data_IF_774536926747
#
_entry.id   IF_774536926747
#
_cell.length_a   1.000
_cell.length_b   1.000
_cell.length_c   1.000
_cell.angle_alpha   90.00
_cell.angle_beta   90.00
_cell.angle_gamma   90.00
#
_symmetry.space_group_name_H-M   'P 1'
#
loop_
_entity.id
_entity.type
_entity.pdbx_description
1 polymer ?
#
# COMPACT_ATOMS: atom_id res chain seq x y z
N UNK A 1 -3.50 22.52 9.36
CA UNK A 1 -2.22 21.98 9.27
C UNK A 1 -1.59 21.23 7.58
N UNK A 2 -0.52 21.62 7.14
CA UNK A 2 -0.18 20.98 5.60
C UNK A 2 -0.59 19.50 6.35
N UNK A 3 -0.94 19.18 5.17
CA UNK A 3 -0.67 17.40 5.21
C UNK A 3 0.49 16.89 4.62
N UNK A 4 1.57 16.79 5.04
CA UNK A 4 2.92 16.37 4.65
C UNK A 4 2.61 15.05 3.23
N UNK A 5 3.27 15.65 2.37
CA UNK A 5 3.60 15.09 1.27
C UNK A 5 4.67 13.82 1.04
N UNK A 6 5.26 13.36 2.15
CA UNK A 6 6.46 12.52 2.52
C UNK A 6 6.07 11.83 3.38
N UNK A 7 5.51 11.72 4.00
CA UNK A 7 5.07 10.50 5.19
C UNK A 7 5.55 8.95 5.09
N UNK A 8 5.43 8.49 3.78
CA UNK A 8 5.43 7.02 3.95
C UNK A 8 7.11 7.07 3.41
N UNK A 9 7.30 7.94 1.80
CA UNK A 9 8.37 7.44 2.08
C UNK A 9 9.23 7.97 3.27
N UNK A 10 9.27 8.91 4.11
CA UNK A 10 10.43 9.35 4.95
C UNK A 10 10.40 8.00 6.10
N UNK A 11 8.81 7.68 6.24
CA UNK A 11 8.82 6.19 7.02
C UNK A 11 9.63 5.32 6.38
N UNK A 12 9.22 4.91 4.90
CA UNK A 12 10.10 3.74 4.56
C UNK A 12 12.09 3.83 4.76
N UNK A 13 12.12 5.37 4.35
CA UNK A 13 13.67 5.55 4.55
C UNK A 13 14.52 5.26 6.28
N UNK A 14 13.88 5.62 6.89
CA UNK A 14 14.00 5.50 8.40
C UNK A 14 14.13 3.89 8.53
N UNK A 15 12.92 3.32 8.55
CA UNK A 15 12.74 2.01 8.40
C UNK A 15 13.75 1.13 8.09
N UNK A 16 14.29 1.40 6.26
CA UNK A 16 15.46 0.48 5.89
C UNK A 16 16.87 0.45 6.44
N UNK A 17 17.03 1.99 6.73
CA UNK A 17 18.15 2.22 7.56
C UNK A 17 18.20 1.80 8.98
N UNK A 18 17.55 1.71 9.49
CA UNK A 18 16.98 0.84 10.88
C UNK A 18 17.18 -0.60 11.01
N UNK A 19 16.79 -1.13 9.69
CA UNK A 19 16.91 -2.51 9.87
C UNK A 19 18.08 -2.57 9.36
N UNK A 20 18.97 -2.12 8.17
CA UNK A 20 20.08 -2.53 7.96
C UNK A 20 20.69 -2.50 9.08
N UNK A 21 21.05 -0.99 9.85
CA UNK A 21 21.69 -1.48 11.11
C UNK A 21 21.34 -2.86 12.19
N UNK A 22 20.27 -3.16 12.07
CA UNK A 22 20.14 -4.33 12.90
C UNK A 22 20.50 -5.56 12.15
N UNK A 23 20.93 -5.43 11.23
CA UNK A 23 21.30 -6.55 10.49
C UNK A 23 19.99 -7.77 10.08
N UNK A 24 18.57 -7.39 10.14
CA UNK A 24 17.38 -7.46 9.89
C UNK A 24 16.83 -7.41 8.64
N UNK A 25 16.67 -8.48 7.76
CA UNK A 25 16.91 -8.59 6.02
C UNK A 25 15.38 -8.85 5.88
N UNK A 26 14.23 -9.12 6.50
CA UNK A 26 12.96 -9.41 5.69
C UNK A 26 11.79 -8.29 6.15
N UNK A 27 11.11 -7.85 5.42
CA UNK A 27 9.91 -6.79 5.72
C UNK A 27 9.00 -7.07 5.28
N UNK A 28 7.82 -7.10 6.35
CA UNK A 28 6.33 -7.28 5.63
C UNK A 28 5.72 -5.84 5.59
N UNK A 29 4.52 -5.24 5.31
CA UNK A 29 4.27 -3.97 4.98
C UNK A 29 3.14 -4.19 4.75
N UNK A 30 2.01 -3.43 5.16
CA UNK A 30 0.96 -2.81 4.57
C UNK A 30 1.01 -1.27 4.04
N UNK A 31 0.84 -1.39 2.78
CA UNK A 31 0.67 0.16 2.33
C UNK A 31 -1.03 0.55 1.87
N UNK A 32 -1.45 1.67 1.91
CA UNK A 32 -3.21 1.61 1.15
C UNK A 32 -3.02 2.03 0.24
N UNK A 33 -4.42 1.87 0.22
CA UNK A 33 -4.99 1.73 -1.20
C UNK A 33 -5.01 3.31 -2.19
N UNK A 34 -4.46 3.46 -3.23
CA UNK A 34 -3.88 4.73 -3.61
C UNK A 34 -2.88 4.82 -5.13
N UNK A 35 -2.33 3.70 -5.02
CA UNK A 35 -1.43 3.38 -6.28
C UNK A 35 -2.68 2.31 -7.11
N UNK A 36 -2.15 2.93 -8.42
CA UNK A 36 -2.93 2.41 -9.42
C UNK A 36 -1.55 1.41 -10.15
N UNK A 37 -1.80 0.67 -9.87
CA UNK A 37 -0.89 -0.40 -10.90
C UNK A 37 -1.24 -1.21 -12.13
N UNK A 38 -0.35 -0.65 -13.35
CA UNK A 38 -0.69 -1.48 -14.57
C UNK A 38 -1.17 -2.93 -14.27
N UNK A 39 -2.91 -3.48 -15.00
CA UNK A 39 -3.18 -5.07 -14.27
C UNK A 39 -4.38 -5.25 -13.16
N UNK A 40 -4.75 -4.22 -12.25
CA UNK A 40 -5.61 -4.50 -11.36
C UNK A 40 -7.14 -4.35 -11.83
N UNK A 41 -7.64 -5.47 -11.55
CA UNK A 41 -9.11 -5.48 -12.58
C UNK A 41 -9.96 -5.34 -10.96
N UNK A 42 -10.26 -3.80 -10.96
CA UNK A 42 -11.00 -2.73 -10.04
C UNK A 42 -12.29 -2.90 -11.10
N UNK A 43 -13.54 -3.31 -10.13
CA UNK A 43 -15.28 -3.13 -10.16
C UNK A 43 -14.98 -1.08 -11.03
N UNK A 44 -16.20 -0.89 -11.40
CA UNK A 44 -16.53 0.56 -12.29
C UNK A 44 -16.36 1.59 -11.02
N UNK A 45 -17.48 1.52 -9.63
CA UNK A 45 -16.96 1.67 -8.48
C UNK A 45 -16.20 2.53 -7.88
N UNK A 46 -15.10 1.37 -8.15
CA UNK A 46 -13.78 1.11 -7.24
C UNK A 46 -13.22 2.09 -8.30
N UNK A 47 -13.10 1.84 -9.48
CA UNK A 47 -12.31 3.10 -10.66
C UNK A 47 -13.11 4.53 -10.04
N UNK A 48 -14.11 4.94 -10.03
CA UNK A 48 -14.92 6.05 -9.81
C UNK A 48 -14.11 6.86 -8.50
N UNK A 49 -14.03 5.93 -7.42
CA UNK A 49 -13.37 6.77 -6.19
C UNK A 49 -11.74 6.38 -6.05
N UNK A 50 -11.50 5.55 -7.26
CA UNK A 50 -9.82 5.65 -7.09
C UNK A 50 -9.06 7.12 -8.13
N UNK A 51 -10.66 7.36 -9.37
CA UNK A 51 -10.06 8.36 -9.93
C UNK A 51 -10.23 9.94 -9.23
N UNK A 52 -11.58 9.56 -8.43
CA UNK A 52 -11.48 10.69 -7.10
C UNK A 52 -10.57 11.61 -6.50
N UNK A 53 -9.86 10.14 -5.90
CA UNK A 53 -8.78 10.18 -5.03
C UNK A 53 -7.42 10.69 -6.07
N UNK A 54 -7.06 10.38 -6.76
CA UNK A 54 -5.86 10.78 -7.70
C UNK A 54 -6.11 12.02 -8.20
N UNK A 55 -7.64 12.77 -8.30
CA UNK A 55 -7.93 14.11 -9.02
C UNK A 55 -8.10 14.78 -7.76
N UNK A 56 -8.28 14.20 -6.35
CA UNK A 56 -8.18 15.05 -5.57
C UNK A 56 -7.19 15.45 -4.20
N UNK A 57 -6.40 14.11 -4.47
CA UNK A 57 -5.78 13.29 -3.43
C UNK A 57 -4.06 14.08 -2.88
N UNK A 58 -4.09 14.95 -3.85
CA UNK A 58 -2.26 15.95 -3.80
C UNK A 58 -1.26 15.55 -3.81
N UNK A 59 -0.32 15.81 -2.84
CA UNK A 59 1.37 15.12 -2.92
C UNK A 59 1.12 13.41 -1.88
N UNK A 60 0.26 13.26 -1.44
CA UNK A 60 -0.06 12.00 -0.82
C UNK A 60 -0.41 10.85 -1.45
N UNK A 61 -0.59 11.57 -3.14
CA UNK A 61 -0.72 10.04 -4.09
C UNK A 61 0.33 10.33 -4.57
N UNK A 62 1.58 11.23 -4.78
CA UNK A 62 2.70 11.00 -5.12
C UNK A 62 3.24 9.98 -4.22
N UNK A 63 3.53 10.35 -2.88
CA UNK A 63 4.31 9.90 -1.74
C UNK A 63 4.44 8.59 -2.13
N UNK A 64 3.13 7.93 -2.20
CA UNK A 64 3.38 6.13 -2.75
C UNK A 64 4.27 4.95 -3.85
N UNK A 65 4.27 6.26 -4.84
CA UNK A 65 5.35 5.56 -5.49
C UNK A 65 6.67 5.41 -4.76
N UNK A 66 7.06 6.80 -3.95
CA UNK A 66 7.94 7.00 -3.71
C UNK A 66 8.63 6.41 -2.31
N UNK A 67 7.73 5.34 -2.14
CA UNK A 67 7.79 4.68 -0.70
C UNK A 67 8.03 3.67 -1.50
N UNK A 68 7.26 2.78 -2.22
CA UNK A 68 7.52 1.82 -3.53
C UNK A 68 9.24 1.44 -3.99
N UNK A 69 9.39 2.50 -4.11
CA UNK A 69 11.25 3.03 -4.56
C UNK A 69 11.72 3.12 -3.32
N UNK A 70 11.94 3.28 -2.38
CA UNK A 70 12.92 3.03 -1.38
C UNK A 70 12.90 1.26 -0.98
N UNK A 71 11.68 1.10 -0.97
CA UNK A 71 12.03 -0.74 -1.03
C UNK A 71 12.24 -1.67 -1.95
N UNK A 72 12.20 -0.94 -3.50
CA UNK A 72 12.91 -1.49 -4.26
C UNK A 72 14.24 -1.26 -4.55
N UNK A 73 15.04 -0.07 -3.89
CA UNK A 73 16.08 0.09 -4.08
C UNK A 73 16.71 -0.40 -2.63
N UNK A 74 16.30 -0.99 -1.60
CA UNK A 74 16.59 -1.58 -0.95
C UNK A 74 17.37 -3.20 -0.98
N UNK A 75 17.92 -4.02 -0.02
CA UNK A 75 18.65 -5.23 -0.21
C UNK A 75 17.84 -5.89 0.49
N UNK A 76 17.07 -4.97 1.37
CA UNK A 76 15.68 -6.41 2.27
C UNK A 76 15.02 -7.04 1.10
N UNK A 77 14.67 -8.32 1.27
CA UNK A 77 13.61 -9.24 1.03
C UNK A 77 12.26 -8.43 1.76
N UNK A 78 11.49 -8.03 0.83
CA UNK A 78 10.33 -6.68 0.90
C UNK A 78 8.92 -7.24 0.45
N UNK A 79 7.82 -7.78 1.32
CA UNK A 79 6.47 -7.82 0.66
C UNK A 79 5.48 -6.65 0.90
N UNK A 80 5.17 -6.17 0.42
CA UNK A 80 4.42 -5.00 0.59
C UNK A 80 2.62 -5.16 0.04
N UNK A 81 1.92 -5.17 0.99
CA UNK A 81 0.41 -6.25 0.91
C UNK A 81 -0.04 -4.84 0.76
N UNK A 82 -1.64 -4.33 -0.52
CA UNK A 82 -2.58 -3.86 -0.67
C UNK A 82 -3.69 -3.98 -0.89
N UNK A 83 -4.02 -4.44 0.77
CA UNK A 83 -5.76 -4.71 0.76
C UNK A 83 -6.62 -3.51 0.08
N UNK A 84 -7.70 -4.57 -0.61
CA UNK A 84 -8.77 -3.79 -1.26
C UNK A 84 -9.30 -2.35 -0.41
N UNK A 85 -9.65 -3.19 0.80
CA UNK A 85 -10.56 -2.62 1.68
C UNK A 85 -9.78 -3.23 3.25
N UNK A 86 -9.81 -2.13 4.05
CA UNK A 86 -9.47 -2.51 5.30
C UNK A 86 -11.18 -2.28 6.43
N UNK A 87 -11.72 -2.97 7.07
CA UNK A 87 -12.74 -2.60 7.56
C UNK A 87 -12.51 -2.98 9.29
N UNK A 88 -13.45 -2.71 9.99
CA UNK A 88 -13.42 -2.96 11.14
C UNK A 88 -14.34 -4.06 11.59
N UNK A 89 -14.23 -4.67 12.80
CA UNK A 89 -14.88 -6.13 13.29
C UNK A 89 -13.63 -7.02 13.56
N UNK A 90 -14.15 -8.33 14.27
CA UNK A 90 -13.46 -9.58 14.67
C UNK A 90 -12.71 -10.10 13.74
N UNK A 91 -11.36 -10.30 13.89
CA UNK A 91 -10.72 -11.12 13.29
C UNK A 91 -11.26 -12.15 12.12
N UNK A 92 -11.34 -12.26 11.23
CA UNK A 92 -12.34 -13.73 10.70
C UNK A 92 -11.65 -15.23 10.58
N UNK A 93 -10.51 -14.85 10.59
CA UNK A 93 -9.37 -16.25 10.08
C UNK A 93 -9.36 -16.44 8.86
N UNK A 94 -10.50 -15.55 7.78
CA UNK A 94 -10.25 -16.21 6.83
C UNK A 94 -10.33 -15.29 5.71
N UNK A 95 -9.17 -15.67 4.84
CA UNK A 95 -8.34 -14.30 4.11
C UNK A 95 -8.25 -14.83 2.62
N UNK A 96 -8.57 -14.46 1.50
CA UNK A 96 -8.43 -14.67 -0.10
C UNK A 96 -7.49 -13.73 -0.66
N UNK A 97 -6.57 -14.28 -1.24
CA UNK A 97 -5.73 -13.59 -1.99
C UNK A 97 -5.04 -13.91 -3.13
N UNK A 98 -5.48 -12.96 -4.37
CA UNK A 98 -5.02 -12.92 -5.69
C UNK A 98 -4.13 -11.83 -5.99
N UNK A 99 -3.24 -11.87 -6.77
CA UNK A 99 -2.14 -10.50 -6.73
C UNK A 99 -2.88 -9.72 -7.68
N UNK A 100 -3.47 -10.34 -8.41
CA UNK A 100 -4.32 -9.44 -10.10
C UNK A 100 -5.86 -9.09 -9.29
N UNK A 101 -6.27 -9.68 -9.18
CA UNK A 101 -7.79 -9.42 -8.43
C UNK A 101 -8.03 -9.04 -7.08
N UNK A 102 -9.00 -8.35 -7.08
CA UNK A 102 -9.51 -7.85 -5.43
C UNK A 102 -9.91 -8.83 -5.15
N UNK A 103 -10.30 -9.20 -4.12
CA UNK A 103 -10.81 -10.34 -3.53
C UNK A 103 -11.97 -9.90 -2.68
N UNK A 104 -12.68 -9.91 -3.46
CA UNK A 104 -14.21 -9.52 -2.37
C UNK A 104 -15.18 -10.47 -1.92
N UNK A 105 -14.53 -10.76 -0.93
CA UNK A 105 -15.44 -11.86 0.38
C UNK A 105 -16.26 -11.41 0.51
N UNK A 106 -17.44 -11.07 0.10
CA UNK A 106 -19.06 -10.98 0.32
C UNK A 106 -19.90 -11.83 0.28
N UNK A 107 -19.56 -12.92 0.88
CA UNK A 107 -21.10 -14.23 0.71
C UNK A 107 -21.29 -13.84 1.88
N UNK A 108 -23.24 -13.79 2.09
CA UNK A 108 -23.40 -13.47 3.10
C UNK A 108 -24.03 -14.78 3.58
#
# INVERSE_FOLDING_TARGET
>A
MAKEGSLHTDTATVRVEAMGAAGVTRSVGVSGAGMDVPGDQKSLSVRLISRAIQTQGGEVVKDKPAEHAVYAASDLDWTLVRPPQLVDGDPTGQLEHDAHRSTTTSDG
#
